data_IF_190833175882
#
_entry.id   IF_190833175882
#
_cell.length_a   1.000
_cell.length_b   1.000
_cell.length_c   1.000
_cell.angle_alpha   90.00
_cell.angle_beta   90.00
_cell.angle_gamma   90.00
#
_symmetry.space_group_name_H-M   'P 1'
#
loop_
_entity.id
_entity.type
_entity.pdbx_description
1 polymer ?
#
# COMPACT_ATOMS: atom_id res chain seq x y z
N UNK A 1 -23.94 18.84 9.36
CA UNK A 1 -22.82 17.99 10.39
C UNK A 1 -21.36 18.56 10.28
N UNK A 2 -20.64 18.51 11.11
CA UNK A 2 -19.24 18.76 10.65
C UNK A 2 -18.79 17.54 10.40
N UNK A 3 -17.46 17.92 9.69
CA UNK A 3 -17.17 16.81 8.67
C UNK A 3 -16.00 15.96 9.42
N UNK A 4 -15.47 15.03 8.38
CA UNK A 4 -14.23 14.05 8.95
C UNK A 4 -12.71 14.87 8.00
N UNK A 5 -11.99 14.46 9.12
CA UNK A 5 -10.44 14.73 8.41
C UNK A 5 -10.19 13.31 8.20
N UNK A 6 -9.93 13.40 7.00
CA UNK A 6 -9.53 11.77 6.46
C UNK A 6 -7.96 12.25 6.27
N UNK A 7 -6.94 11.67 6.82
CA UNK A 7 -5.21 11.37 6.51
C UNK A 7 -5.24 10.53 5.81
N UNK A 8 -4.76 11.54 4.41
CA UNK A 8 -4.08 10.75 3.17
C UNK A 8 -2.93 9.43 4.02
N UNK A 9 -2.61 8.73 2.99
CA UNK A 9 -1.58 7.48 3.03
C UNK A 9 -1.69 6.65 2.26
N UNK A 10 -1.71 7.51 0.97
CA UNK A 10 -1.58 6.29 -0.58
C UNK A 10 -0.75 5.40 -0.34
N UNK A 11 0.61 5.77 -0.02
CA UNK A 11 1.47 4.74 0.10
C UNK A 11 1.75 4.29 1.05
N UNK A 12 0.59 3.59 1.84
CA UNK A 12 0.62 2.79 3.27
C UNK A 12 1.21 1.28 3.23
N UNK A 13 1.49 0.38 2.21
CA UNK A 13 2.26 -0.45 1.94
C UNK A 13 3.95 -0.40 2.44
N UNK A 14 4.52 0.72 2.07
CA UNK A 14 6.07 1.39 2.77
C UNK A 14 5.71 1.29 3.84
N UNK A 15 4.89 1.68 4.71
CA UNK A 15 5.29 1.63 5.70
C UNK A 15 4.49 -0.21 6.86
N UNK A 16 3.96 -0.99 6.10
CA UNK A 16 3.87 -2.72 6.33
C UNK A 16 5.03 -3.25 5.96
N UNK A 17 5.98 -2.66 4.89
CA UNK A 17 7.07 -3.66 4.70
C UNK A 17 8.49 -3.70 5.97
N UNK A 18 8.93 -5.16 5.94
CA UNK A 18 9.26 -5.65 7.06
C UNK A 18 10.97 -5.72 6.45
N UNK A 19 12.15 -4.67 6.86
CA UNK A 19 13.09 -5.23 6.55
C UNK A 19 13.76 -6.70 6.52
N UNK A 20 13.48 -6.66 7.62
CA UNK A 20 13.81 -8.91 7.82
C UNK A 20 13.25 -9.65 6.67
N UNK A 21 12.62 -8.67 5.66
CA UNK A 21 12.56 -10.13 4.52
C UNK A 21 13.60 -9.84 3.14
N UNK A 22 13.45 -10.91 2.54
CA UNK A 22 14.51 -10.87 1.15
C UNK A 22 13.48 -9.87 0.31
N UNK A 23 14.48 -9.20 -0.33
CA UNK A 23 13.77 -8.74 -1.42
C UNK A 23 14.44 -8.40 -2.95
N UNK A 24 13.72 -8.38 -4.52
CA UNK A 24 14.12 -8.81 -5.72
C UNK A 24 14.81 -7.39 -5.69
N UNK A 25 15.22 -7.68 -6.82
CA UNK A 25 16.39 -6.69 -7.29
C UNK A 25 15.63 -5.87 -7.98
N UNK A 26 15.71 -4.26 -7.23
CA UNK A 26 15.10 -3.05 -7.55
C UNK A 26 15.96 -2.22 -8.56
N UNK A 27 15.25 -2.19 -10.02
CA UNK A 27 16.09 -0.84 -10.40
C UNK A 27 15.72 0.70 -10.33
N UNK A 28 14.84 0.99 -8.98
CA UNK A 28 14.13 2.24 -8.84
C UNK A 28 15.67 3.18 -8.90
N UNK A 29 15.33 4.57 -9.14
CA UNK A 29 16.51 5.53 -8.75
C UNK A 29 15.04 6.61 -7.86
N UNK A 30 15.95 7.08 -6.87
CA UNK A 30 15.26 7.68 -6.10
C UNK A 30 14.35 8.70 -6.31
N UNK A 31 14.26 8.92 -7.73
CA UNK A 31 13.07 10.08 -8.29
C UNK A 31 11.89 9.22 -7.62
N UNK A 32 11.94 7.80 -8.33
CA UNK A 32 10.48 6.98 -7.95
C UNK A 32 9.89 6.71 -7.18
N UNK A 33 10.89 6.84 -6.02
CA UNK A 33 9.89 6.56 -4.73
C UNK A 33 9.50 7.90 -4.39
N UNK A 34 10.00 8.62 -4.86
CA UNK A 34 9.15 10.29 -4.56
C UNK A 34 7.86 10.31 -5.23
N UNK A 35 7.65 9.83 -6.10
CA UNK A 35 6.44 9.71 -6.59
C UNK A 35 5.21 9.37 -6.15
N UNK A 36 5.63 8.65 -4.99
CA UNK A 36 4.51 7.54 -4.47
C UNK A 36 4.22 8.54 -3.59
N UNK A 37 5.03 9.65 -2.89
CA UNK A 37 4.37 10.67 -1.78
C UNK A 37 3.74 11.63 -1.97
N UNK A 38 3.26 11.55 -3.49
CA UNK A 38 1.83 12.30 -4.34
C UNK A 38 0.98 11.95 -4.10
N UNK A 39 0.81 10.37 -4.40
CA UNK A 39 -0.50 9.82 -4.59
C UNK A 39 -1.40 10.61 -3.80
N UNK A 40 -1.32 11.16 -2.39
CA UNK A 40 -2.13 11.75 -1.37
C UNK A 40 -3.19 12.91 -1.97
N UNK A 41 -2.54 13.41 -3.39
CA UNK A 41 -3.57 14.67 -4.41
C UNK A 41 -4.52 14.11 -4.60
N UNK A 42 -4.46 12.48 -5.14
CA UNK A 42 -5.64 12.14 -5.68
C UNK A 42 -6.66 11.33 -4.83
N UNK A 43 -6.63 11.78 -3.01
CA UNK A 43 -7.74 11.51 -2.45
C UNK A 43 -8.62 12.55 -2.53
N UNK A 44 -9.85 11.97 -3.22
CA UNK A 44 -11.34 12.46 -2.83
C UNK A 44 -12.13 12.30 -2.25
N UNK A 45 -12.56 12.80 -0.57
CA UNK A 45 -13.54 12.42 0.19
C UNK A 45 -14.76 12.34 -0.25
N UNK A 46 -15.20 11.13 0.01
CA UNK A 46 -16.98 10.87 0.13
C UNK A 46 -18.23 11.72 0.42
N UNK A 47 -17.98 12.36 1.36
CA UNK A 47 -19.08 13.72 1.84
C UNK A 47 -18.33 14.83 1.22
N UNK A 48 -19.30 15.55 1.20
CA UNK A 48 -19.25 17.57 1.54
C UNK A 48 -19.02 17.56 2.58
N UNK A 49 -18.12 18.67 2.72
CA UNK A 49 -17.53 19.44 4.11
C UNK A 49 -16.48 18.60 4.51
N UNK A 50 -16.21 17.17 4.00
CA UNK A 50 -15.24 16.55 4.53
C UNK A 50 -13.64 17.44 4.17
N UNK A 51 -12.82 16.89 5.53
CA UNK A 51 -11.22 17.59 5.10
C UNK A 51 -10.66 16.71 4.82
N UNK A 52 -9.55 16.83 4.00
CA UNK A 52 -8.51 15.98 3.96
C UNK A 52 -7.02 16.59 3.72
N UNK A 53 -6.16 16.10 4.76
CA UNK A 53 -4.59 15.93 5.26
C UNK A 53 -3.83 15.28 3.92
N UNK A 54 -3.09 16.23 3.75
CA UNK A 54 -1.92 15.88 2.65
C UNK A 54 -0.79 15.94 3.53
N UNK A 55 0.43 15.25 2.86
CA UNK A 55 1.91 15.70 3.44
C UNK A 55 2.54 16.79 2.34
N UNK A 56 2.32 16.92 0.91
CA UNK A 56 2.57 17.80 0.45
C UNK A 56 1.36 18.70 -0.41
N UNK A 57 1.09 19.93 -0.67
CA UNK A 57 0.43 20.89 -1.13
C UNK A 57 0.47 20.52 -2.69
N UNK A 58 -0.91 19.77 -3.21
CA UNK A 58 -1.18 19.72 -4.59
C UNK A 58 -1.02 20.93 -5.34
N UNK A 59 -0.96 20.62 -7.19
CA UNK A 59 -0.81 21.63 -8.39
C UNK A 59 -2.44 22.22 -7.93
N UNK A 60 -2.81 24.03 -8.15
CA UNK A 60 -3.71 24.27 -8.20
C UNK A 60 -4.99 23.68 -9.31
N UNK A 61 -4.05 23.66 -10.57
CA UNK A 61 -5.39 22.90 -11.46
C UNK A 61 -6.21 21.34 -10.44
N UNK A 62 -5.69 20.84 -10.25
CA UNK A 62 -6.11 19.74 -9.74
C UNK A 62 -7.46 19.94 -8.67
N UNK A 63 -6.95 20.91 -7.77
CA UNK A 63 -7.95 21.37 -7.18
C UNK A 63 -8.90 22.38 -7.58
N UNK A 64 -8.75 23.00 -8.85
CA UNK A 64 -9.69 23.38 -9.40
C UNK A 64 -10.71 22.75 -10.46
N UNK A 65 -9.61 21.70 -10.96
CA UNK A 65 -10.34 20.29 -11.86
C UNK A 65 -11.75 19.79 -10.82
N UNK A 66 -11.09 19.36 -9.06
CA UNK A 66 -11.83 18.94 -8.56
C UNK A 66 -13.23 19.79 -7.99
N UNK A 67 -13.11 20.84 -7.53
CA UNK A 67 -14.31 22.52 -7.77
C UNK A 67 -15.11 22.23 -9.03
N UNK A 68 -14.70 21.52 -10.24
CA UNK A 68 -15.53 22.15 -11.48
C UNK A 68 -16.29 20.95 -12.04
N UNK A 69 -16.02 19.80 -11.04
CA UNK A 69 -16.62 18.56 -11.42
C UNK A 69 -17.51 18.52 -10.38
N UNK A 70 -17.54 19.96 -8.78
CA UNK A 70 -18.74 19.90 -8.41
C UNK A 70 -18.15 18.70 -6.76
N UNK A 71 -17.10 18.92 -6.41
CA UNK A 71 -16.46 18.14 -5.67
C UNK A 71 -16.27 19.44 -4.39
N UNK A 72 -17.05 19.23 -3.02
CA UNK A 72 -16.89 20.32 -2.30
C UNK A 72 -16.07 19.61 -0.82
N UNK A 73 -14.38 19.88 -0.60
CA UNK A 73 -14.10 19.72 0.77
C UNK A 73 -12.57 20.44 0.87
N UNK A 74 -12.19 20.20 2.19
CA UNK A 74 -11.28 20.98 2.17
C UNK A 74 -9.80 20.39 2.85
N UNK A 75 -8.76 20.66 2.02
CA UNK A 75 -7.48 20.41 1.89
C UNK A 75 -6.40 21.60 2.97
N UNK A 76 -5.60 20.59 3.81
CA UNK A 76 -4.46 20.75 4.42
C UNK A 76 -3.67 20.11 4.16
N UNK A 77 -2.12 21.08 3.82
CA UNK A 77 -0.85 20.07 3.59
C UNK A 77 0.10 20.41 4.58
N UNK A 78 0.80 19.52 4.98
CA UNK A 78 1.77 19.61 6.13
C UNK A 78 3.35 20.47 5.16
N UNK A 79 3.76 20.55 4.34
CA UNK A 79 4.56 21.17 3.46
C UNK A 79 3.85 21.90 2.16
N UNK A 80 4.01 23.30 2.12
CA UNK A 80 3.46 24.09 1.08
C UNK A 80 3.89 23.73 -0.08
N UNK A 81 5.37 23.04 -0.60
CA UNK A 81 6.41 22.18 -1.90
C UNK A 81 7.00 21.40 -1.60
N UNK A 82 7.45 20.85 -2.64
CA UNK A 82 8.65 20.22 -2.32
C UNK A 82 10.12 20.33 -1.77
N UNK A 83 10.63 21.67 -1.81
CA UNK A 83 11.50 22.23 -1.49
C UNK A 83 11.11 21.82 0.04
N UNK A 84 10.18 22.69 0.73
CA UNK A 84 9.84 22.78 1.85
C UNK A 84 9.90 21.10 2.51
N UNK A 85 9.09 20.24 1.57
CA UNK A 85 9.21 18.44 2.66
C UNK A 85 11.02 18.06 2.52
N UNK A 86 11.65 18.56 1.47
CA UNK A 86 13.34 18.23 1.86
C UNK A 86 13.53 18.72 3.02
N UNK A 87 13.78 20.38 2.84
CA UNK A 87 14.19 20.83 4.40
C UNK A 87 13.33 20.02 5.53
N UNK A 88 12.52 19.81 5.75
CA UNK A 88 12.47 18.76 6.73
C UNK A 88 12.48 18.05 6.87
N UNK A 89 13.24 17.34 5.81
CA UNK A 89 13.77 16.04 6.23
C UNK A 89 12.98 14.59 5.73
N UNK A 90 12.10 14.94 4.71
CA UNK A 90 11.15 14.32 3.96
C UNK A 90 10.64 14.13 4.83
N UNK A 91 9.46 14.35 5.67
CA UNK A 91 8.81 13.55 6.36
C UNK A 91 7.33 12.94 5.62
N UNK A 92 7.10 11.73 6.01
CA UNK A 92 6.40 10.62 6.35
C UNK A 92 5.56 10.19 7.33
N UNK A 93 4.17 9.88 6.83
CA UNK A 93 3.06 9.69 8.03
C UNK A 93 3.55 9.01 8.61
N UNK A 94 4.95 7.70 9.03
CA UNK A 94 5.27 7.05 9.97
C UNK A 94 6.00 8.16 10.96
N UNK A 95 6.71 9.38 10.48
CA UNK A 95 7.56 9.52 11.92
C UNK A 95 7.17 10.79 12.27
N UNK A 96 6.15 11.30 11.71
CA UNK A 96 5.43 12.51 12.07
C UNK A 96 4.25 12.06 13.36
N UNK A 97 5.11 12.81 14.84
CA UNK A 97 4.18 12.40 15.59
C UNK A 97 2.99 13.32 16.18
N UNK A 98 1.40 12.69 15.62
CA UNK A 98 0.32 13.70 15.79
C UNK A 98 0.59 15.48 15.51
N UNK A 99 -0.18 15.18 14.04
CA UNK A 99 -0.08 16.51 13.41
C UNK A 99 -0.93 17.88 13.63
N UNK A 100 -1.25 17.72 15.19
CA UNK A 100 -1.87 19.05 15.73
C UNK A 100 -1.41 20.44 16.02
N UNK A 101 0.02 19.99 15.98
CA UNK A 101 0.87 21.17 15.75
C UNK A 101 1.30 21.88 13.82
N UNK A 102 0.63 21.21 13.03
CA UNK A 102 0.79 21.46 11.91
C UNK A 102 -0.77 21.85 11.12
N UNK A 103 -1.90 21.48 11.75
CA UNK A 103 -3.28 21.28 11.19
C UNK A 103 -3.55 22.38 11.72
N UNK A 104 -4.53 23.11 11.25
CA UNK A 104 -5.85 23.80 11.55
C UNK A 104 -6.65 23.48 12.71
N UNK A 105 -6.92 24.11 13.78
CA UNK A 105 -8.06 23.93 14.82
C UNK A 105 -9.21 24.04 13.88
N UNK A 106 -9.62 24.40 13.06
CA UNK A 106 -10.94 23.65 12.40
C UNK A 106 -10.74 22.20 11.70
N UNK A 107 -9.53 21.62 11.32
CA UNK A 107 -9.20 20.46 11.46
C UNK A 107 -9.10 19.13 11.84
N UNK A 108 -8.23 19.98 13.38
CA UNK A 108 -8.47 18.90 14.25
C UNK A 108 -9.11 18.76 15.29
N UNK A 109 -10.39 19.44 15.38
CA UNK A 109 -11.92 19.34 16.27
C UNK A 109 -12.42 18.43 15.45
N UNK A 110 -12.11 17.90 14.00
CA UNK A 110 -13.05 17.14 13.45
C UNK A 110 -13.02 16.33 13.95
N UNK A 111 -13.59 14.61 13.52
CA UNK A 111 -13.72 13.76 13.49
C UNK A 111 -12.52 12.83 12.54
N UNK A 112 -11.44 12.60 13.56
CA UNK A 112 -10.17 12.26 12.55
C UNK A 112 -10.59 11.14 12.31
N UNK A 113 -9.83 10.21 11.12
CA UNK A 113 -9.88 9.19 10.10
C UNK A 113 -8.62 8.70 9.06
N UNK A 114 -7.86 7.63 9.56
CA UNK A 114 -7.12 7.23 8.66
C UNK A 114 -7.51 7.13 6.92
N UNK A 115 -7.20 7.40 6.01
CA UNK A 115 -7.27 6.29 4.59
C UNK A 115 -7.43 5.45 4.73
N UNK A 116 -5.65 4.89 4.96
CA UNK A 116 -5.42 3.41 5.34
C UNK A 116 -4.61 3.28 7.00
N UNK A 117 -4.76 1.95 7.07
CA UNK A 117 -4.24 1.73 8.65
C UNK A 117 -3.14 1.87 9.23
N UNK A 118 -2.23 2.66 9.69
CA UNK A 118 -0.81 2.96 9.77
C UNK A 118 -0.27 2.68 11.07
N UNK A 119 0.57 2.51 11.74
CA UNK A 119 1.14 2.25 12.77
C UNK A 119 0.75 2.91 13.77
N UNK A 120 0.74 2.49 15.36
CA UNK A 120 -0.15 2.29 16.17
C UNK A 120 0.34 4.19 17.18
N UNK A 121 0.89 4.52 16.74
CA UNK A 121 1.74 5.72 16.94
C UNK A 121 0.64 7.02 16.61
N UNK A 122 -0.48 6.44 15.34
CA UNK A 122 -1.52 7.55 15.30
C UNK A 122 -2.99 7.34 15.82
N UNK A 123 -2.47 6.31 16.53
CA UNK A 123 -4.21 6.07 17.22
C UNK A 123 -4.67 6.48 18.49
N UNK A 124 -3.45 7.48 18.88
CA UNK A 124 -3.87 8.51 19.70
C UNK A 124 -4.33 9.87 19.14
N UNK A 125 -4.18 10.48 17.77
CA UNK A 125 -5.37 10.86 17.06
C UNK A 125 -6.83 10.38 16.39
N UNK A 126 -6.72 9.11 15.94
CA UNK A 126 -8.01 8.82 15.78
C UNK A 126 -9.11 8.14 16.63
N UNK A 127 -8.27 7.83 17.73
CA UNK A 127 -9.39 6.99 18.60
C UNK A 127 -9.60 5.63 18.21
N UNK A 128 -9.93 4.61 19.42
CA UNK A 128 -9.71 3.26 19.29
C UNK A 128 -10.44 2.53 18.85
N UNK A 129 -12.22 3.13 18.48
CA UNK A 129 -13.19 2.14 18.83
C UNK A 129 -13.83 1.90 17.70
N UNK A 130 -13.27 2.15 16.72
CA UNK A 130 -13.72 1.73 15.43
C UNK A 130 -12.55 0.78 14.37
N UNK A 131 -11.29 1.01 14.15
CA UNK A 131 -10.28 0.66 13.25
C UNK A 131 -10.10 -0.81 13.68
N UNK A 132 -9.85 -1.36 12.46
CA UNK A 132 -9.06 -3.18 12.27
C UNK A 132 -7.88 -2.68 13.62
N UNK A 133 -7.61 -3.79 13.87
CA UNK A 133 -6.17 -3.90 14.36
C UNK A 133 -5.23 -3.54 13.19
N UNK A 134 -4.18 -2.97 13.91
CA UNK A 134 -3.04 -2.74 12.87
C UNK A 134 -2.21 -4.33 12.50
N UNK A 135 -1.94 -5.12 13.20
CA UNK A 135 -1.33 -6.66 12.81
C UNK A 135 -2.85 -7.20 11.42
N UNK A 136 -3.77 -7.05 12.05
CA UNK A 136 -4.78 -7.87 11.24
C UNK A 136 -4.76 -7.30 9.85
N UNK A 137 -4.73 -5.55 9.91
CA UNK A 137 -3.88 -5.09 8.19
C UNK A 137 -3.02 -5.39 7.73
N UNK A 138 -2.11 -5.28 8.25
CA UNK A 138 -0.55 -6.19 7.69
C UNK A 138 -0.79 -7.04 7.29
N UNK A 139 -1.16 -8.04 8.09
CA UNK A 139 -1.56 -9.43 7.49
C UNK A 139 -2.54 -9.74 6.57
N UNK A 140 -3.64 -8.77 6.02
CA UNK A 140 -4.53 -8.54 4.66
C UNK A 140 -4.17 -8.57 3.55
N UNK A 141 -3.14 -7.08 3.64
CA UNK A 141 -2.54 -6.72 2.65
C UNK A 141 -0.89 -7.53 2.39
N UNK A 142 -0.35 -8.70 3.10
CA UNK A 142 0.19 -9.50 2.82
C UNK A 142 -0.27 -10.42 1.56
N UNK A 143 0.73 -10.49 0.46
CA UNK A 143 0.10 -11.05 -0.82
C UNK A 143 -0.11 -12.39 -0.43
N UNK A 144 0.90 -12.87 0.76
CA UNK A 144 0.76 -14.81 0.74
C UNK A 144 -0.48 -15.03 1.84
N UNK A 145 -0.68 -13.90 2.48
CA UNK A 145 -2.26 -14.07 3.35
C UNK A 145 -3.48 -14.51 2.20
N UNK A 146 -3.23 -13.80 0.82
CA UNK A 146 -3.99 -14.20 0.19
C UNK A 146 -4.32 -15.10 -1.15
N UNK A 147 -3.23 -16.18 -0.90
CA UNK A 147 -2.80 -16.84 -1.62
C UNK A 147 -3.27 -18.42 -0.44
N UNK A 148 -3.15 -17.87 1.36
CA UNK A 148 -3.47 -18.89 2.14
C UNK A 148 -5.22 -18.90 2.34
N UNK A 149 -6.03 -18.03 1.79
CA UNK A 149 -6.91 -17.50 2.08
C UNK A 149 -8.07 -18.22 1.19
N UNK A 150 -7.09 -18.05 -0.75
CA UNK A 150 -8.00 -19.21 -1.60
C UNK A 150 -7.64 -20.45 -1.23
N UNK A 151 -6.75 -20.77 -0.55
CA UNK A 151 -6.63 -22.28 -0.22
C UNK A 151 -7.19 -22.95 0.94
N UNK A 152 -7.94 -21.83 1.79
CA UNK A 152 -8.27 -22.29 3.12
C UNK A 152 -9.93 -22.25 2.02
N UNK A 153 -10.52 -21.38 1.65
CA UNK A 153 -11.84 -21.28 1.11
C UNK A 153 -12.14 -21.82 0.11
N UNK A 154 -11.23 -22.97 -0.76
CA UNK A 154 -11.42 -23.63 -1.97
C UNK A 154 -11.25 -22.81 -3.46
N UNK A 155 -10.98 -21.44 -3.18
CA UNK A 155 -10.98 -20.56 -4.25
C UNK A 155 -9.63 -20.89 -5.38
N UNK A 156 -9.76 -21.20 -6.36
CA UNK A 156 -8.56 -21.56 -7.61
C UNK A 156 -8.16 -20.42 -7.29
N UNK A 157 -6.32 -20.83 -7.26
CA UNK A 157 -5.65 -19.90 -7.03
C UNK A 157 -4.11 -20.67 -7.40
N UNK A 158 -2.99 -19.69 -8.06
CA UNK A 158 -2.07 -20.56 -8.98
C UNK A 158 -0.97 -19.88 -8.11
N UNK A 159 -1.46 -19.26 -6.73
CA UNK A 159 0.01 -18.68 -6.16
C UNK A 159 0.87 -20.17 -5.58
N UNK A 160 1.82 -19.59 -5.03
CA UNK A 160 2.76 -20.60 -3.70
C UNK A 160 3.17 -19.67 -3.34
N UNK A 161 3.74 -19.82 -1.80
CA UNK A 161 4.16 -18.89 -0.96
C UNK A 161 5.69 -19.45 -0.41
N UNK A 162 6.74 -19.28 -0.63
CA UNK A 162 8.02 -19.04 -0.78
C UNK A 162 8.35 -18.97 0.99
N UNK A 163 8.72 -20.24 1.68
CA UNK A 163 8.97 -19.55 3.07
C UNK A 163 10.18 -20.28 3.96
N UNK A 164 11.12 -20.94 2.96
CA UNK A 164 12.28 -21.54 3.07
C UNK A 164 13.78 -21.67 1.93
N UNK A 165 14.33 -22.02 1.93
CA UNK A 165 15.85 -22.05 1.23
C UNK A 165 15.46 -23.21 0.45
N UNK A 166 14.52 -24.41 1.35
CA UNK A 166 14.60 -25.61 -0.07
C UNK A 166 13.57 -24.68 -0.99
N UNK A 167 12.77 -24.32 -1.28
CA UNK A 167 11.92 -23.30 -1.48
C UNK A 167 12.22 -23.52 -3.19
N UNK A 168 14.05 -22.41 -2.87
CA UNK A 168 14.52 -22.12 -4.21
C UNK A 168 14.83 -23.05 -5.04
N UNK A 169 14.60 -24.48 -4.82
CA UNK A 169 15.55 -25.48 -5.41
C UNK A 169 14.10 -26.14 -6.57
N UNK A 170 12.65 -25.88 -6.14
CA UNK A 170 11.55 -26.59 -6.21
C UNK A 170 11.19 -25.03 -7.36
N UNK A 171 11.81 -24.09 -7.16
CA UNK A 171 11.70 -22.82 -7.68
C UNK A 171 12.12 -23.05 -9.15
N UNK A 172 12.87 -23.60 -9.35
CA UNK A 172 14.45 -23.99 -10.58
C UNK A 172 13.64 -24.88 -11.98
N UNK A 173 12.78 -25.86 -10.96
CA UNK A 173 12.17 -26.50 -11.92
C UNK A 173 10.79 -26.48 -12.52
N UNK A 174 10.35 -24.73 -11.96
CA UNK A 174 9.04 -24.97 -12.73
C UNK A 174 8.98 -24.48 -13.84
N UNK A 175 8.25 -24.22 -14.66
CA UNK A 175 7.81 -23.86 -16.26
C UNK A 175 7.96 -21.93 -16.03
N UNK A 176 8.46 -21.95 -17.19
CA UNK A 176 8.17 -20.81 -17.13
C UNK A 176 7.21 -19.69 -18.42
N UNK A 177 6.85 -18.98 -18.64
CA UNK A 177 7.22 -17.64 -17.29
C UNK A 177 6.40 -17.39 -16.14
N UNK A 178 7.45 -17.26 -15.12
CA UNK A 178 6.43 -17.05 -13.66
C UNK A 178 6.96 -15.49 -13.32
N UNK A 179 6.20 -15.21 -12.70
CA UNK A 179 5.90 -13.76 -11.74
C UNK A 179 6.40 -14.19 -10.02
N UNK A 180 7.27 -13.32 -10.03
CA UNK A 180 7.82 -13.63 -8.44
C UNK A 180 7.30 -11.94 -7.55
N UNK A 181 6.34 -11.96 -6.32
CA UNK A 181 6.07 -11.18 -5.60
C UNK A 181 6.36 -11.12 -4.59
N UNK A 182 6.44 -9.98 -4.13
CA UNK A 182 6.82 -9.94 -2.86
C UNK A 182 5.33 -8.92 -2.15
N UNK A 183 5.63 -9.28 -0.54
CA UNK A 183 4.32 -8.98 0.48
C UNK A 183 3.49 -7.96 0.02
N UNK A 184 4.53 -6.90 0.38
CA UNK A 184 3.60 -5.72 0.07
C UNK A 184 4.03 -4.60 -0.85
N UNK A 185 4.52 -5.54 -2.13
CA UNK A 185 4.79 -4.84 -3.33
C UNK A 185 3.88 -3.98 -3.90
N UNK A 186 3.78 -2.84 -4.32
CA UNK A 186 2.52 -2.03 -5.36
C UNK A 186 2.78 -1.37 -6.53
N UNK A 187 1.98 -1.13 -7.28
CA UNK A 187 2.24 -0.66 -8.65
C UNK A 187 3.50 -1.04 -9.54
N UNK A 188 4.05 -2.53 -9.77
CA UNK A 188 4.86 -3.22 -10.50
C UNK A 188 5.98 -3.00 -9.63
N UNK A 189 6.10 -2.40 -8.66
CA UNK A 189 7.42 -2.40 -7.40
C UNK A 189 7.06 -3.68 -6.69
N UNK A 190 8.15 -4.93 -6.20
CA UNK A 190 8.20 -5.92 -5.61
C UNK A 190 7.63 -7.00 -6.40
N UNK A 191 7.71 -6.70 -7.64
CA UNK A 191 6.88 -8.11 -8.85
C UNK A 191 8.06 -8.11 -9.80
N UNK A 192 8.19 -9.28 -10.10
CA UNK A 192 9.67 -9.49 -11.59
C UNK A 192 9.18 -11.09 -12.00
N UNK A 193 8.58 -10.37 -13.45
CA UNK A 193 8.46 -11.42 -14.47
C UNK A 193 9.79 -12.12 -14.58
N UNK A 194 10.01 -13.44 -14.63
CA UNK A 194 10.92 -14.23 -14.82
C UNK A 194 10.98 -15.18 -16.42
N UNK A 195 11.46 -14.88 -17.45
CA UNK A 195 11.26 -15.56 -18.78
C UNK A 195 12.24 -16.37 -19.27
N UNK A 196 13.44 -16.32 -18.19
CA UNK A 196 14.46 -17.15 -18.53
C UNK A 196 14.99 -17.72 -17.93
N UNK A 197 15.20 -19.14 -17.64
CA UNK A 197 15.99 -19.92 -16.67
C UNK A 197 17.26 -19.50 -15.88
N UNK A 198 18.06 -18.60 -16.99
CA UNK A 198 19.02 -18.41 -16.40
C UNK A 198 19.28 -16.90 -15.35
N UNK A 199 17.93 -16.01 -15.40
CA UNK A 199 17.39 -15.37 -14.46
C UNK A 199 17.11 -15.95 -13.78
N UNK A 200 16.44 -16.51 -13.51
CA UNK A 200 15.81 -17.49 -12.30
C UNK A 200 16.86 -18.12 -11.75
N UNK A 201 17.87 -18.33 -12.47
CA UNK A 201 19.19 -18.76 -10.95
C UNK A 201 19.83 -18.01 -10.67
N UNK A 202 19.62 -16.78 -11.15
CA UNK A 202 20.32 -15.71 -11.03
C UNK A 202 19.36 -14.83 -9.64
N UNK A 203 18.14 -15.07 -9.60
CA UNK A 203 17.53 -14.95 -8.81
C UNK A 203 17.38 -15.39 -7.39
N UNK A 204 17.44 -16.51 -7.58
CA UNK A 204 17.61 -17.66 -6.73
C UNK A 204 18.99 -17.62 -5.47
N UNK A 205 20.09 -17.50 -6.33
CA UNK A 205 21.03 -16.89 -5.96
C UNK A 205 21.44 -15.62 -5.17
N UNK A 206 20.66 -14.83 -5.42
CA UNK A 206 20.28 -13.39 -4.84
C UNK A 206 19.52 -13.66 -3.76
N UNK A 207 18.56 -14.17 -3.64
CA UNK A 207 17.52 -14.80 -2.48
C UNK A 207 18.06 -15.60 -1.48
N UNK A 208 19.34 -16.98 -1.68
CA UNK A 208 19.73 -17.61 -1.11
C UNK A 208 21.26 -16.62 -0.23
N UNK A 209 21.51 -15.78 -0.76
CA UNK A 209 22.20 -15.10 -0.52
C UNK A 209 21.93 -14.00 0.69
N UNK A 210 20.86 -13.32 0.42
CA UNK A 210 20.22 -12.47 1.67
C UNK A 210 19.59 -13.14 2.95
N UNK A 211 19.38 -14.78 2.48
CA UNK A 211 18.72 -16.01 3.84
C UNK A 211 19.72 -16.19 4.61
N UNK A 212 21.36 -16.14 3.96
CA UNK A 212 22.04 -16.64 4.33
C UNK A 212 22.90 -15.19 5.25
N UNK A 213 22.06 -14.15 5.10
CA UNK A 213 22.96 -12.94 5.96
C UNK A 213 21.31 -12.46 6.72
N UNK A 214 20.46 -13.42 7.15
CA UNK A 214 19.64 -13.78 8.42
C UNK A 214 18.10 -13.28 7.73
N UNK A 215 17.88 -12.81 6.68
CA UNK A 215 16.35 -12.32 5.88
C UNK A 215 15.79 -13.34 5.72
N UNK A 216 14.66 -13.33 5.98
CA UNK A 216 13.69 -14.33 5.91
C UNK A 216 13.42 -14.07 4.84
N UNK A 217 12.57 -15.37 3.85
CA UNK A 217 12.05 -16.02 2.55
C UNK A 217 10.83 -14.94 2.48
N UNK A 218 10.10 -14.39 2.28
CA UNK A 218 9.17 -14.23 2.13
C UNK A 218 8.41 -13.64 0.13
N UNK A 219 8.13 -14.80 0.16
CA UNK A 219 7.65 -14.28 -1.87
C UNK A 219 6.36 -15.17 -1.98
N UNK A 220 5.21 -14.78 -2.95
CA UNK A 220 4.51 -15.56 -4.20
C UNK A 220 4.89 -15.66 -4.82
N UNK A 221 4.96 -16.75 -5.82
CA UNK A 221 4.81 -17.53 -7.14
C UNK A 221 4.22 -18.00 -7.46
N UNK A 222 3.66 -17.19 -9.16
CA UNK A 222 2.46 -17.70 -9.55
C UNK A 222 3.22 -17.81 -11.33
N UNK A 223 2.74 -18.37 -11.64
CA UNK A 223 2.84 -18.59 -13.45
C UNK A 223 2.05 -17.36 -14.05
N UNK A 224 2.90 -16.50 -15.13
CA UNK A 224 2.94 -15.40 -15.42
C UNK A 224 1.67 -16.00 -16.90
N UNK A 225 0.30 -14.97 -16.08
CA UNK A 225 -0.92 -15.74 -17.41
C UNK A 225 -0.32 -14.15 -18.00
N UNK A 226 -0.92 -14.12 -19.81
CA UNK A 226 -0.78 -13.45 -20.35
C UNK A 226 -2.79 -12.92 -20.44
N UNK A 227 -2.68 -11.49 -19.51
CA UNK A 227 -3.50 -10.87 -19.51
C UNK A 227 -4.77 -10.94 -20.36
N UNK A 228 -6.14 -10.79 -20.46
CA UNK A 228 -6.94 -11.21 -21.43
C UNK A 228 -7.80 -10.39 -21.11
N UNK A 229 -8.42 -10.22 -20.29
CA UNK A 229 -9.26 -9.30 -18.68
C UNK A 229 -8.43 -8.98 -17.55
N UNK A 230 -8.84 -7.83 -16.72
CA UNK A 230 -8.47 -7.55 -15.68
C UNK A 230 -9.49 -6.87 -14.86
N UNK A 231 -9.95 -7.57 -13.50
CA UNK A 231 -11.41 -7.37 -12.58
C UNK A 231 -11.02 -7.11 -11.83
N UNK A 232 -11.26 -5.88 -11.05
CA UNK A 232 -11.33 -5.42 -9.96
C UNK A 232 -13.01 -5.42 -9.20
N UNK A 233 -13.32 -5.79 -8.05
CA UNK A 233 -14.10 -5.38 -7.08
C UNK A 233 -14.44 -4.72 -5.87
N UNK A 234 -15.08 -3.89 -5.25
CA UNK A 234 -14.81 -3.32 -4.33
C UNK A 234 -16.28 -3.71 -2.89
N UNK A 235 -15.75 -4.26 -2.18
CA UNK A 235 -16.51 -4.59 -1.07
C UNK A 235 -16.32 -3.09 0.26
N UNK A 236 -17.60 -3.29 1.23
CA UNK A 236 -17.59 -3.01 2.08
C UNK A 236 -17.71 -4.30 3.46
N UNK A 237 -17.39 -3.78 4.48
CA UNK A 237 -17.34 -5.03 5.46
C UNK A 237 -17.52 -4.43 7.09
N UNK A 238 -18.67 -4.61 7.33
CA UNK A 238 -19.11 -4.29 8.73
C UNK A 238 -18.48 -4.40 9.82
N UNK A 239 -18.62 -4.14 10.42
CA UNK A 239 -18.37 -4.53 12.26
C UNK A 239 -18.77 -5.38 12.43
N UNK A 240 -20.30 -5.41 12.57
CA UNK A 240 -21.22 -6.82 12.53
C UNK A 240 -20.79 -8.11 11.81
N UNK A 241 -19.75 -7.76 10.59
CA UNK A 241 -19.56 -8.99 9.24
C UNK A 241 -20.32 -9.05 8.30
N UNK A 242 -21.40 -8.01 8.22
CA UNK A 242 -21.82 -7.28 6.95
C UNK A 242 -21.57 -7.33 6.21
N UNK A 243 -21.72 -8.01 4.84
CA UNK A 243 -20.76 -7.75 3.82
C UNK A 243 -21.79 -7.77 2.08
N UNK A 244 -21.03 -5.88 2.09
CA UNK A 244 -22.08 -5.20 0.95
C UNK A 244 -21.06 -5.16 0.07
N UNK A 245 -21.62 -5.32 -1.57
CA UNK A 245 -20.79 -5.16 -2.54
C UNK A 245 -20.96 -3.65 -3.00
N UNK A 246 -20.09 -2.51 -3.29
CA UNK A 246 -19.72 -1.48 -3.89
C UNK A 246 -19.93 -1.33 -5.65
N UNK A 247 -19.11 -1.70 -6.05
CA UNK A 247 -18.68 -1.38 -7.69
C UNK A 247 -17.57 -2.51 -7.74
N UNK A 248 -17.48 -3.05 -9.26
CA UNK A 248 -16.92 -3.73 -10.37
C UNK A 248 -16.67 -3.09 -11.51
N UNK A 249 -15.59 -2.72 -12.07
CA UNK A 249 -14.27 -2.32 -13.00
C UNK A 249 -13.71 -3.59 -13.68
N UNK A 250 -13.78 -3.53 -15.07
CA UNK A 250 -13.16 -4.32 -15.81
C UNK A 250 -12.07 -3.66 -17.26
N UNK A 251 -10.63 -3.92 -17.14
CA UNK A 251 -9.70 -3.18 -17.55
C UNK A 251 -9.21 -3.51 -19.00
#
# INVERSE_FOLDING_TARGET
MIGRTVWACFNAESLWNDEQFTSLPSFTNEAQDRQYHFLDEVLVPQQSNDGILILVKPDAYLSNYHCSIGAEFHRESLCDDLSSWEQLGEPTWRNEQAPSVFISKKMSERKQRPFANVPSTYYSAFGSDHLPKYQDVVKVNDKRYAVECCHRLGIKNYGINLHSSSCLESLKSRPLPLILKEPFGVSGKGSLIIKHPSILSRICDHLAKQIQNGKQLAMTVEPFLLKELDFSSQWTIGQDGTVAFLNGFVA
#
